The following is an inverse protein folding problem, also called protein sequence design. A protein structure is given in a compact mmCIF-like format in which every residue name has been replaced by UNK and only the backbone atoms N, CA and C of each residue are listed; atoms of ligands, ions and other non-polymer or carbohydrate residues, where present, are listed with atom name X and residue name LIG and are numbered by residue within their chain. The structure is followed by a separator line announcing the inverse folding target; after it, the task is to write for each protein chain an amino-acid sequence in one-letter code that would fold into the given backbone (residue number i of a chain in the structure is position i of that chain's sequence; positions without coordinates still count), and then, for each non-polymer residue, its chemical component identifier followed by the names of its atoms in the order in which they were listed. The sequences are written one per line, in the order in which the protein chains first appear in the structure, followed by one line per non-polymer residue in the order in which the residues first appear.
data_IF_821300246272
#
_entry.id   IF_821300246272
#
_cell.length_a   1.000
_cell.length_b   1.000
_cell.length_c   1.000
_cell.angle_alpha   90.00
_cell.angle_beta   90.00
_cell.angle_gamma   90.00
#
_symmetry.space_group_name_H-M   'P 1'
#
loop_
_entity.id
_entity.type
_entity.pdbx_description
1 polymer ?
#
# COMPACT_ATOMS: atom_id res chain seq x y z
N UNK A 1 -32.56 1.64 -15.16
CA UNK A 1 -32.18 2.54 -14.10
C UNK A 1 -32.42 2.50 -12.51
N UNK A 2 -31.54 2.74 -11.35
CA UNK A 2 -32.27 2.36 -10.20
C UNK A 2 -30.89 3.10 -9.87
N UNK A 3 -31.21 3.96 -8.42
CA UNK A 3 -30.50 4.30 -7.27
C UNK A 3 -30.86 3.84 -5.80
N UNK A 4 -29.65 3.83 -4.91
CA UNK A 4 -29.78 3.25 -3.90
C UNK A 4 -29.36 4.95 -2.73
N UNK A 5 -30.73 4.94 -2.06
CA UNK A 5 -30.74 6.07 -1.15
C UNK A 5 -30.54 5.27 0.36
N UNK A 6 -29.45 5.86 0.71
CA UNK A 6 -29.06 5.85 2.29
C UNK A 6 -29.40 6.80 3.29
N UNK A 7 -30.43 6.48 3.80
CA UNK A 7 -31.66 7.73 4.97
C UNK A 7 -31.66 6.89 6.15
N UNK A 8 -31.11 7.71 7.19
CA UNK A 8 -30.75 7.47 8.28
C UNK A 8 -31.58 8.80 9.39
N UNK A 9 -31.21 8.59 10.67
CA UNK A 9 -31.90 9.83 11.94
C UNK A 9 -31.11 11.17 11.52
N UNK A 10 -29.93 11.36 10.60
CA UNK A 10 -28.90 12.18 10.57
C UNK A 10 -28.75 12.56 9.14
N UNK A 11 -29.42 12.10 7.93
CA UNK A 11 -29.21 11.94 6.90
C UNK A 11 -29.43 13.53 5.85
N UNK A 12 -28.81 14.56 5.74
CA UNK A 12 -29.34 15.54 4.88
C UNK A 12 -29.76 15.33 4.16
N UNK A 13 -31.45 15.56 4.21
CA UNK A 13 -31.93 15.15 3.09
C UNK A 13 -31.80 16.29 1.60
N UNK A 14 -30.95 17.40 1.56
CA UNK A 14 -29.76 17.64 0.26
C UNK A 14 -29.48 16.55 -0.36
N UNK A 15 -28.66 15.97 0.19
CA UNK A 15 -28.06 14.89 -0.60
C UNK A 15 -29.38 13.68 -1.25
N UNK A 16 -30.27 13.45 -0.53
CA UNK A 16 -31.16 12.39 -1.26
C UNK A 16 -31.86 13.31 -2.69
N UNK A 17 -32.03 14.50 -2.51
CA UNK A 17 -32.76 15.43 -3.20
C UNK A 17 -31.57 15.38 -4.60
N UNK A 18 -30.99 15.40 -4.57
CA UNK A 18 -29.53 15.60 -5.89
C UNK A 18 -29.71 14.38 -6.03
N UNK A 19 -29.33 13.01 -5.57
CA UNK A 19 -29.69 11.57 -5.86
C UNK A 19 -30.82 11.27 -6.95
N UNK A 20 -31.78 11.84 -5.95
CA UNK A 20 -33.81 11.99 -7.25
C UNK A 20 -33.33 12.53 -8.40
N UNK A 21 -32.83 14.01 -8.45
CA UNK A 21 -32.59 14.65 -9.66
C UNK A 21 -31.83 14.16 -10.90
N UNK A 22 -30.85 13.95 -10.24
CA UNK A 22 -29.90 12.68 -11.03
C UNK A 22 -30.60 11.45 -11.42
N UNK A 23 -31.28 10.61 -11.18
CA UNK A 23 -31.89 9.73 -10.91
C UNK A 23 -32.80 9.96 -12.68
N UNK A 24 -33.90 11.39 -12.47
CA UNK A 24 -34.96 11.72 -12.88
C UNK A 24 -33.95 12.20 -14.37
N UNK A 25 -33.04 12.82 -14.34
CA UNK A 25 -32.05 13.33 -15.40
C UNK A 25 -32.01 12.31 -16.24
N UNK A 26 -31.00 10.98 -15.31
CA UNK A 26 -30.42 9.94 -16.57
C UNK A 26 -31.68 9.35 -17.00
N UNK A 27 -32.83 9.36 -16.60
CA UNK A 27 -34.23 8.86 -17.02
C UNK A 27 -34.92 9.45 -18.07
N UNK A 28 -34.89 10.16 -17.92
CA UNK A 28 -35.42 12.04 -19.48
C UNK A 28 -34.19 11.56 -20.23
N UNK A 29 -33.44 11.68 -20.08
CA UNK A 29 -32.07 11.14 -21.16
C UNK A 29 -32.76 9.78 -22.31
N UNK A 30 -32.78 8.90 -21.07
CA UNK A 30 -32.81 7.47 -21.78
C UNK A 30 -34.07 7.32 -22.65
N UNK A 31 -35.08 7.97 -22.12
CA UNK A 31 -36.55 8.02 -22.88
C UNK A 31 -36.27 8.96 -24.23
N UNK A 32 -35.50 10.13 -24.50
CA UNK A 32 -35.39 10.90 -25.47
C UNK A 32 -34.29 10.58 -26.50
N UNK A 33 -32.77 9.63 -25.80
CA UNK A 33 -32.32 8.93 -26.50
C UNK A 33 -33.12 7.67 -27.34
N UNK A 34 -33.88 6.70 -26.62
CA UNK A 34 -34.54 5.86 -27.15
C UNK A 34 -35.28 6.41 -28.43
N UNK A 35 -35.67 7.51 -28.27
CA UNK A 35 -36.98 8.01 -29.19
C UNK A 35 -35.56 8.72 -30.80
N UNK A 36 -34.59 9.01 -30.39
CA UNK A 36 -33.69 9.23 -31.57
C UNK A 36 -32.56 8.60 -32.19
N UNK A 37 -32.56 7.06 -31.45
CA UNK A 37 -31.44 5.82 -32.32
C UNK A 37 -32.08 4.60 -32.40
N UNK A 38 -33.21 5.03 -33.17
CA UNK A 38 -33.30 3.65 -34.06
C UNK A 38 -32.66 2.95 -34.91
N UNK A 39 -30.75 3.64 -34.38
CA UNK A 39 -29.75 3.02 -35.42
C UNK A 39 -28.57 2.75 -35.00
N UNK A 40 -28.55 2.87 -32.95
CA UNK A 40 -27.97 2.33 -32.35
C UNK A 40 -27.41 1.06 -32.06
N UNK A 41 -26.92 0.61 -33.04
CA UNK A 41 -26.35 -0.65 -33.17
C UNK A 41 -25.49 -0.31 -32.22
N UNK A 42 -24.99 -1.35 -30.80
CA UNK A 42 -24.14 -1.05 -30.29
C UNK A 42 -22.70 -1.36 -31.02
N UNK A 43 -22.35 -0.23 -31.62
CA UNK A 43 -20.88 -0.44 -31.42
C UNK A 43 -20.12 -1.23 -31.19
N UNK A 44 -19.69 -2.30 -31.47
CA UNK A 44 -19.04 -3.64 -30.98
C UNK A 44 -17.71 -2.69 -30.41
N UNK A 45 -17.61 -2.83 -28.88
CA UNK A 45 -16.99 -2.29 -28.29
C UNK A 45 -15.84 -2.56 -28.23
N UNK A 46 -15.04 -2.68 -29.39
CA UNK A 46 -13.98 -3.58 -30.13
C UNK A 46 -13.14 -4.20 -28.84
N UNK A 47 -12.61 -5.08 -28.72
CA UNK A 47 -11.97 -5.87 -27.93
C UNK A 47 -10.83 -4.72 -27.03
N UNK A 48 -10.90 -4.03 -26.17
CA UNK A 48 -9.60 -2.98 -25.60
C UNK A 48 -8.53 -4.20 -25.31
N UNK A 49 -7.59 -4.21 -26.42
CA UNK A 49 -6.57 -4.88 -26.47
C UNK A 49 -5.38 -4.21 -25.39
N UNK A 50 -5.44 -4.21 -24.01
CA UNK A 50 -4.73 -3.76 -23.38
C UNK A 50 -3.29 -3.35 -23.48
N UNK A 51 -2.60 -2.58 -23.76
CA UNK A 51 -1.09 -2.82 -23.97
C UNK A 51 -0.09 -3.81 -22.64
N UNK A 52 0.23 -4.22 -23.37
CA UNK A 52 0.92 -5.67 -22.40
C UNK A 52 2.52 -5.18 -22.22
N UNK A 53 3.19 -5.35 -21.28
CA UNK A 53 4.12 -4.93 -20.86
C UNK A 53 4.88 -6.29 -21.49
N UNK A 54 6.13 -6.31 -22.75
CA UNK A 54 6.95 -7.07 -22.97
C UNK A 54 8.03 -7.15 -22.70
N UNK A 55 8.87 -8.45 -23.28
CA UNK A 55 10.32 -8.61 -22.95
C UNK A 55 11.78 -7.84 -23.21
N UNK A 56 11.33 -7.00 -24.49
CA UNK A 56 11.50 -5.76 -24.85
C UNK A 56 11.16 -4.49 -24.10
N UNK A 57 10.33 -4.64 -23.77
CA UNK A 57 10.53 -3.09 -22.92
C UNK A 57 10.92 -3.38 -21.56
N UNK A 58 11.44 -4.57 -21.02
CA UNK A 58 11.88 -4.70 -20.10
C UNK A 58 13.39 -4.15 -19.92
N UNK A 59 14.27 -3.90 -21.34
CA UNK A 59 15.22 -3.59 -21.52
C UNK A 59 14.96 -1.93 -21.90
N UNK A 60 14.36 -1.47 -22.18
CA UNK A 60 14.02 -0.02 -22.71
C UNK A 60 13.01 0.96 -21.64
N UNK A 61 12.27 0.16 -21.60
CA UNK A 61 11.16 0.85 -20.21
C UNK A 61 11.48 1.05 -19.32
N UNK A 62 11.12 2.32 -18.69
CA UNK A 62 11.11 2.78 -16.83
C UNK A 62 10.16 2.85 -16.51
N UNK A 63 9.72 2.09 -15.38
CA UNK A 63 8.84 1.20 -14.73
C UNK A 63 8.49 2.44 -13.52
N UNK A 64 7.49 3.07 -13.51
CA UNK A 64 7.07 3.86 -12.71
C UNK A 64 6.51 3.18 -11.47
N UNK A 65 6.48 3.76 -10.29
CA UNK A 65 5.94 2.94 -8.89
C UNK A 65 5.30 3.90 -8.28
N UNK A 66 3.80 3.85 -8.15
CA UNK A 66 3.66 5.05 -7.02
C UNK A 66 4.26 5.03 -5.85
N UNK A 67 3.94 6.17 -4.57
CA UNK A 67 4.64 6.01 -3.13
C UNK A 67 3.88 5.94 -2.27
N UNK A 68 3.98 4.65 -1.76
CA UNK A 68 2.60 3.88 -0.84
C UNK A 68 3.14 3.70 0.38
N UNK A 69 4.40 3.78 0.70
CA UNK A 69 4.91 4.05 2.07
C UNK A 69 6.66 3.93 1.81
N UNK A 70 6.73 5.35 2.07
CA UNK A 70 8.12 5.48 1.68
C UNK A 70 9.22 5.48 2.69
N UNK A 71 9.27 4.05 3.57
CA UNK A 71 10.13 3.57 4.52
C UNK A 71 10.44 1.93 4.08
N UNK A 72 9.21 2.20 3.17
CA UNK A 72 9.18 0.25 2.65
C UNK A 72 9.45 0.63 1.14
N UNK A 73 8.78 1.38 0.43
CA UNK A 73 9.07 1.00 -1.24
C UNK A 73 10.29 1.62 -1.97
N UNK A 74 11.39 2.00 -1.09
CA UNK A 74 12.73 2.30 -1.62
C UNK A 74 12.99 0.78 -1.73
N UNK A 75 12.90 -0.46 -0.89
CA UNK A 75 13.42 -1.79 -0.99
C UNK A 75 12.54 -2.15 -1.79
N UNK A 76 11.31 -1.94 -2.09
CA UNK A 76 10.73 -2.61 -3.63
C UNK A 76 11.73 -2.41 -4.90
N UNK A 77 11.56 -0.97 -4.71
CA UNK A 77 12.43 -0.14 -6.25
C UNK A 77 14.12 -1.32 -6.17
N UNK A 78 14.42 -1.40 -4.83
CA UNK A 78 15.70 -2.09 -4.68
C UNK A 78 15.73 -3.38 -5.48
N UNK A 79 15.07 -4.04 -4.62
CA UNK A 79 14.34 -5.81 -5.27
C UNK A 79 13.98 -6.06 -6.65
N UNK A 80 13.37 -4.82 -7.30
CA UNK A 80 13.72 -4.67 -8.81
C UNK A 80 14.39 -4.67 -9.39
N UNK A 81 14.99 -3.50 -9.07
CA UNK A 81 16.62 -3.32 -9.74
C UNK A 81 17.13 -4.34 -10.09
N UNK A 82 17.42 -5.22 -8.97
CA UNK A 82 18.43 -5.93 -9.06
C UNK A 82 17.61 -7.37 -9.88
N UNK A 83 16.24 -7.23 -9.75
CA UNK A 83 16.02 -8.14 -11.28
C UNK A 83 15.98 -7.57 -12.43
N UNK A 84 16.94 -7.13 -12.74
CA UNK A 84 16.71 -6.14 -13.88
C UNK A 84 15.93 -5.26 -14.26
N UNK A 85 14.52 -5.10 -14.08
CA UNK A 85 13.73 -3.80 -13.78
C UNK A 85 14.38 -2.39 -13.77
N UNK A 86 14.05 -1.73 -14.41
CA UNK A 86 14.95 -0.23 -14.80
C UNK A 86 13.42 0.70 -13.73
N UNK A 87 13.31 0.89 -12.35
CA UNK A 87 12.42 0.92 -11.63
C UNK A 87 12.61 2.69 -11.27
N UNK A 88 11.86 3.03 -10.59
CA UNK A 88 11.51 4.52 -9.82
C UNK A 88 10.44 4.56 -9.29
N UNK A 89 10.52 4.48 -7.94
CA UNK A 89 9.80 5.05 -7.24
C UNK A 89 9.09 6.93 -7.08
N UNK A 90 7.83 6.92 -7.72
CA UNK A 90 7.56 8.55 -7.73
C UNK A 90 7.99 9.64 -6.13
N UNK A 91 8.88 10.53 -6.62
CA UNK A 91 8.78 11.36 -5.54
C UNK A 91 7.04 11.81 -4.70
N UNK A 92 6.46 11.79 -4.11
CA UNK A 92 5.66 12.02 -3.57
C UNK A 92 5.35 13.63 -2.80
N UNK A 93 5.88 14.91 -3.85
CA UNK A 93 6.15 16.13 -3.14
C UNK A 93 5.17 17.03 -3.93
N UNK A 94 4.13 16.36 -4.67
CA UNK A 94 3.28 17.67 -5.21
C UNK A 94 1.93 18.11 -4.37
N UNK A 95 1.34 19.04 -4.45
CA UNK A 95 0.53 18.94 -4.00
C UNK A 95 -0.98 19.14 -4.94
N UNK A 96 -0.49 18.84 -5.94
CA UNK A 96 -1.11 18.92 -7.53
C UNK A 96 -1.94 17.36 -7.49
N UNK A 97 -1.14 16.07 -7.02
CA UNK A 97 -1.34 14.56 -6.95
C UNK A 97 -3.19 14.84 -6.88
N UNK A 98 -4.11 15.08 -5.54
CA UNK A 98 -5.05 15.33 -5.22
C UNK A 98 -5.52 15.82 -6.45
N UNK A 99 -5.28 16.40 -6.83
CA UNK A 99 -6.34 17.51 -7.82
C UNK A 99 -6.16 16.72 -9.24
N UNK A 100 -5.03 16.34 -9.33
CA UNK A 100 -4.97 15.40 -10.58
C UNK A 100 -6.13 14.10 -10.52
N UNK A 101 -5.95 13.53 -9.83
CA UNK A 101 -6.33 12.46 -9.30
C UNK A 101 -8.04 12.42 -9.72
N UNK A 102 -8.61 13.64 -8.63
CA UNK A 102 -9.44 13.55 -8.69
C UNK A 102 -10.69 14.37 -10.10
N UNK A 103 -9.90 14.46 -11.11
CA UNK A 103 -9.94 14.19 -12.65
C UNK A 103 -10.52 13.76 -13.29
N UNK A 104 -10.50 11.96 -12.60
CA UNK A 104 -10.40 10.71 -13.52
C UNK A 104 -11.04 10.33 -12.40
N UNK A 105 -11.17 10.03 -11.20
CA UNK A 105 -11.70 9.03 -9.89
C UNK A 105 -12.41 9.68 -9.33
N UNK A 106 -14.06 9.54 -9.81
CA UNK A 106 -14.82 10.28 -8.60
C UNK A 106 -14.62 10.22 -6.66
N UNK A 107 -14.96 11.00 -6.25
CA UNK A 107 -14.82 11.70 -4.99
C UNK A 107 -15.42 10.42 -3.95
N UNK A 108 -16.51 9.26 -4.63
CA UNK A 108 -16.88 8.41 -3.77
C UNK A 108 -16.56 7.40 -4.08
N UNK A 109 -15.39 7.41 -4.73
CA UNK A 109 -14.74 6.17 -4.94
C UNK A 109 -13.78 6.00 -3.22
N UNK A 110 -12.49 5.17 -3.67
CA UNK A 110 -11.50 4.64 -2.76
C UNK A 110 -10.64 6.48 -2.48
N UNK A 111 -10.08 6.79 -1.36
CA UNK A 111 -9.43 8.24 -1.19
C UNK A 111 -7.75 7.39 -1.84
N UNK A 112 -7.59 6.19 -1.68
CA UNK A 112 -5.76 5.76 -1.96
C UNK A 112 -5.90 5.58 -3.71
N UNK A 113 -7.08 5.39 -4.16
CA UNK A 113 -7.29 5.64 -5.55
C UNK A 113 -6.88 6.67 -6.28
N UNK A 114 -7.33 7.57 -5.56
CA UNK A 114 -7.30 9.62 -6.79
C UNK A 114 -5.83 9.27 -6.11
N UNK A 115 -5.15 8.92 -5.13
CA UNK A 115 -4.20 9.54 -4.46
C UNK A 115 -2.72 8.77 -5.90
N UNK A 116 -2.96 7.78 -5.75
CA UNK A 116 -1.99 6.54 -6.66
C UNK A 116 -2.31 6.74 -8.41
N UNK A 117 -3.57 7.12 -8.68
CA UNK A 117 -3.72 7.51 -9.81
C UNK A 117 -3.41 9.29 -10.36
N UNK A 118 -3.63 9.86 -9.38
CA UNK A 118 -3.16 11.28 -9.33
C UNK A 118 -1.12 11.55 -9.35
N UNK A 119 -0.80 10.68 -8.69
CA UNK A 119 0.76 10.18 -9.16
C UNK A 119 1.23 9.90 -10.26
N UNK A 120 0.41 9.03 -10.81
CA UNK A 120 0.90 8.42 -12.24
C UNK A 120 1.00 9.63 -13.15
N UNK A 121 -0.75 10.42 -13.26
CA UNK A 121 -0.47 11.17 -14.44
C UNK A 121 -0.15 12.37 -14.28
N UNK A 122 -0.17 13.09 -13.02
CA UNK A 122 0.87 14.22 -12.49
C UNK A 122 2.91 13.56 -13.14
N UNK A 123 2.95 12.69 -12.34
CA UNK A 123 4.35 12.13 -13.11
C UNK A 123 4.43 12.02 -14.81
N UNK A 124 3.39 11.73 -15.77
CA UNK A 124 3.66 11.43 -16.77
C UNK A 124 3.41 13.03 -17.77
N UNK A 125 2.63 14.01 -17.10
CA UNK A 125 2.19 14.88 -17.15
C UNK A 125 3.66 16.01 -16.93
N UNK A 126 4.17 16.04 -16.13
CA UNK A 126 6.07 16.52 -15.89
C UNK A 126 6.57 16.83 -17.13
N UNK A 127 6.64 16.34 -18.13
CA UNK A 127 7.88 16.39 -19.18
C UNK A 127 9.07 15.65 -18.41
N UNK A 128 9.61 15.15 -17.37
CA UNK A 128 10.00 14.03 -17.02
C UNK A 128 10.79 12.77 -17.72
N UNK A 129 9.68 12.62 -18.04
CA UNK A 129 9.55 10.80 -18.60
C UNK A 129 8.99 10.97 -20.18
N UNK A 130 10.32 9.51 -20.71
CA UNK A 130 9.65 9.73 -22.31
C UNK A 130 8.36 8.88 -22.02
N UNK A 131 7.57 9.40 -22.53
CA UNK A 131 6.25 8.38 -23.03
C UNK A 131 6.23 7.11 -23.58
N UNK A 132 6.95 7.28 -24.54
CA UNK A 132 7.14 5.86 -25.35
C UNK A 132 8.04 4.20 -25.05
N UNK A 133 8.87 5.14 -23.69
CA UNK A 133 9.63 4.70 -23.13
C UNK A 133 9.23 3.94 -20.99
N UNK A 134 8.06 4.42 -20.78
CA UNK A 134 7.78 4.36 -19.82
C UNK A 134 6.24 2.99 -19.77
N UNK A 135 6.52 2.43 -18.19
CA UNK A 135 5.51 1.65 -18.15
C UNK A 135 5.38 2.07 -16.14
N UNK A 136 4.07 1.72 -15.96
CA UNK A 136 3.18 1.82 -14.95
C UNK A 136 3.22 0.32 -13.85
N UNK A 137 3.13 0.25 -12.72
CA UNK A 137 2.74 -0.67 -11.89
C UNK A 137 2.36 -0.54 -10.63
N UNK A 138 1.18 -1.23 -10.40
CA UNK A 138 0.12 -1.15 -9.17
C UNK A 138 -0.16 -2.55 -8.81
N UNK A 139 -0.57 -2.24 -7.03
CA UNK A 139 -0.97 -3.72 -7.02
C UNK A 139 -2.10 -3.60 -7.06
N UNK A 140 -2.56 -5.24 -7.38
CA UNK A 140 -3.90 -5.39 -8.03
C UNK A 140 -4.13 -6.91 -6.94
N UNK A 141 -5.01 -6.51 -5.62
CA UNK A 141 -5.20 -7.39 -4.60
C UNK A 141 -5.89 -8.71 -5.02
N UNK A 142 -6.82 -8.31 -6.01
CA UNK A 142 -7.73 -9.70 -6.52
C UNK A 142 -8.98 -10.15 -5.05
N UNK A 143 -9.17 -9.31 -4.39
CA UNK A 143 -9.85 -9.54 -3.12
C UNK A 143 -11.39 -8.75 -3.20
N UNK A 144 -12.28 -8.66 -2.13
CA UNK A 144 -13.24 -7.68 -1.88
C UNK A 144 -12.55 -6.33 -1.69
N UNK A 145 -11.49 -5.79 -1.35
CA UNK A 145 -11.44 -4.57 -1.52
C UNK A 145 -11.12 -3.73 -3.08
N UNK A 146 -11.37 -2.43 -3.21
CA UNK A 146 -11.37 -1.94 -4.07
C UNK A 146 -10.07 -1.37 -4.55
N UNK A 147 -8.88 -1.45 -4.02
CA UNK A 147 -7.52 -1.90 -4.63
C UNK A 147 -7.20 -2.95 -5.65
N UNK A 148 -7.96 -4.02 -5.50
CA UNK A 148 -8.47 -4.78 -6.95
C UNK A 148 -8.74 -3.49 -8.30
N UNK A 149 -9.53 -2.89 -8.29
CA UNK A 149 -10.02 -2.31 -9.40
C UNK A 149 -9.02 -0.65 -9.61
N UNK A 150 -7.86 -0.56 -8.88
CA UNK A 150 -7.02 0.81 -9.02
C UNK A 150 -6.58 0.42 -10.52
N UNK A 151 -6.03 -0.87 -10.97
CA UNK A 151 -5.60 -0.66 -12.17
C UNK A 151 -6.39 0.09 -13.53
N UNK A 152 -7.84 -0.75 -13.44
CA UNK A 152 -8.97 -0.46 -14.34
C UNK A 152 -9.09 1.15 -14.29
N UNK A 153 -8.93 1.95 -13.00
CA UNK A 153 -9.10 3.62 -12.96
C UNK A 153 -8.23 4.40 -13.54
N UNK A 154 -6.86 3.26 -13.21
CA UNK A 154 -5.70 3.74 -13.83
C UNK A 154 -5.79 3.94 -15.52
N UNK A 155 -5.78 2.75 -16.21
CA UNK A 155 -6.09 2.70 -17.40
C UNK A 155 -7.06 3.53 -17.87
N UNK A 156 -8.34 3.67 -17.51
CA UNK A 156 -9.39 4.56 -18.14
C UNK A 156 -8.46 6.30 -18.38
N UNK A 157 -7.96 6.55 -16.65
CA UNK A 157 -7.13 7.77 -16.91
C UNK A 157 -6.25 8.32 -18.01
N UNK A 158 -5.69 6.85 -18.44
CA UNK A 158 -4.63 7.20 -19.22
C UNK A 158 -5.45 7.35 -20.96
N UNK A 159 -6.52 6.16 -20.72
CA UNK A 159 -7.14 6.66 -22.45
C UNK A 159 -7.49 8.59 -21.96
N UNK A 160 -8.00 8.99 -21.30
CA UNK A 160 -8.87 10.02 -21.24
C UNK A 160 -7.68 11.46 -21.02
N UNK A 161 -6.47 10.69 -21.48
CA UNK A 161 -5.29 11.74 -21.65
C UNK A 161 -4.41 11.21 -22.96
N UNK A 162 -5.11 10.57 -23.92
CA UNK A 162 -4.39 10.14 -24.97
C UNK A 162 -3.30 9.06 -24.91
N UNK A 163 -2.50 9.06 -23.36
CA UNK A 163 -1.65 7.61 -22.84
C UNK A 163 -2.19 6.60 -22.79
N UNK A 164 -3.10 5.81 -23.79
CA UNK A 164 -3.68 4.56 -23.72
C UNK A 164 -2.76 3.36 -24.20
N UNK A 165 -1.72 3.98 -24.79
CA UNK A 165 -0.43 2.87 -25.20
C UNK A 165 0.75 2.68 -24.16
N UNK A 166 0.81 3.26 -22.75
CA UNK A 166 1.50 3.02 -21.73
C UNK A 166 0.85 2.08 -20.99
N UNK A 167 1.98 0.51 -21.26
CA UNK A 167 1.28 -0.61 -20.19
C UNK A 167 1.18 -0.26 -19.00
N UNK A 168 0.65 -1.09 -18.11
CA UNK A 168 0.30 -0.76 -17.02
C UNK A 168 0.31 -2.57 -15.97
N UNK A 169 1.35 -2.43 -15.94
CA UNK A 169 2.00 -3.86 -14.88
C UNK A 169 1.04 -4.29 -13.66
N UNK A 170 0.08 -5.26 -13.66
CA UNK A 170 -0.34 -5.70 -12.69
C UNK A 170 0.46 -6.28 -11.70
N UNK A 171 1.13 -5.46 -10.11
CA UNK A 171 2.12 -6.51 -9.28
C UNK A 171 0.63 -7.45 -8.45
N UNK A 172 0.63 -8.52 -8.77
CA UNK A 172 -0.31 -9.52 -8.21
C UNK A 172 0.18 -11.28 -8.38
N UNK A 173 0.17 -11.46 -7.45
CA UNK A 173 0.58 -13.12 -7.10
C UNK A 173 -0.51 -13.91 -7.13
N UNK A 174 -1.62 -13.75 -7.90
CA UNK A 174 -2.76 -14.73 -8.07
C UNK A 174 -2.72 -14.83 -9.65
N UNK A 175 -2.23 -14.38 -9.96
CA UNK A 175 -2.05 -14.57 -11.63
C UNK A 175 -3.29 -13.71 -12.49
N UNK A 176 -3.82 -13.05 -11.96
CA UNK A 176 -5.23 -12.07 -12.77
C UNK A 176 -4.64 -11.50 -13.57
N UNK A 177 -3.59 -11.21 -13.93
CA UNK A 177 -3.15 -10.84 -15.61
C UNK A 177 -1.61 -11.05 -15.83
N UNK A 178 -1.30 -11.18 -17.11
CA UNK A 178 0.32 -11.60 -17.36
C UNK A 178 0.37 -10.26 -18.13
N UNK A 179 1.98 -10.39 -18.16
CA UNK A 179 2.66 -9.45 -18.47
C UNK A 179 4.10 -10.00 -19.03
N UNK A 180 4.42 -10.27 -19.92
CA UNK A 180 5.30 -11.72 -20.47
C UNK A 180 6.77 -10.88 -20.09
N UNK A 181 6.79 -9.88 -20.28
CA UNK A 181 7.88 -8.53 -19.51
C UNK A 181 8.56 -8.97 -18.31
N UNK A 182 7.26 -8.99 -17.54
CA UNK A 182 7.09 -9.45 -15.89
C UNK A 182 7.03 -9.82 -15.08
N UNK A 183 8.11 -10.64 -14.25
CA UNK A 183 7.96 -11.85 -13.65
C UNK A 183 8.29 -12.05 -12.08
N UNK A 184 7.35 -12.03 -11.23
CA UNK A 184 7.84 -12.23 -9.98
C UNK A 184 8.39 -13.55 -9.65
N UNK A 185 9.49 -13.73 -9.40
CA UNK A 185 10.39 -14.48 -8.90
C UNK A 185 10.43 -14.52 -7.48
N UNK A 186 11.09 -15.96 -7.01
CA UNK A 186 11.07 -16.14 -5.55
C UNK A 186 12.15 -15.16 -4.54
N UNK A 187 13.37 -15.16 -5.44
CA UNK A 187 14.34 -14.06 -5.18
C UNK A 187 13.40 -12.53 -4.75
N UNK A 188 12.99 -12.09 -5.51
CA UNK A 188 11.91 -10.59 -6.09
C UNK A 188 11.18 -10.52 -4.58
N UNK A 189 10.46 -11.91 -4.74
CA UNK A 189 9.45 -11.59 -3.13
C UNK A 189 9.82 -11.76 -1.77
N UNK A 190 11.51 -12.33 -1.57
CA UNK A 190 12.02 -12.69 -0.73
C UNK A 190 12.98 -11.18 -0.12
N UNK A 191 13.49 -10.86 -1.26
CA UNK A 191 13.77 -9.69 -1.09
C UNK A 191 13.00 -8.41 -0.40
N UNK A 192 12.29 -8.37 -1.30
CA UNK A 192 10.64 -7.24 -0.64
C UNK A 192 10.63 -7.35 0.59
N UNK A 193 10.08 -8.52 1.04
CA UNK A 193 9.92 -9.27 2.86
C UNK A 193 10.60 -8.88 3.14
N UNK A 194 12.30 -8.99 2.94
CA UNK A 194 12.80 -8.27 3.97
C UNK A 194 13.20 -6.82 3.86
N UNK A 195 12.69 -6.35 3.03
CA UNK A 195 12.49 -4.57 2.20
C UNK A 195 11.75 -4.24 3.54
N UNK A 196 10.57 -5.09 3.68
CA UNK A 196 9.21 -4.51 4.75
C UNK A 196 9.77 -4.60 5.97
N UNK A 197 10.17 -5.79 6.60
CA UNK A 197 10.65 -5.78 7.33
C UNK A 197 11.52 -4.85 8.22
N UNK A 198 12.73 -4.47 7.21
CA UNK A 198 13.58 -3.54 7.34
C UNK A 198 12.76 -1.96 7.25
N UNK A 199 11.92 -1.70 6.76
CA UNK A 199 10.91 -0.61 6.86
C UNK A 199 10.73 -0.41 8.15
N UNK A 200 9.81 -1.59 8.26
CA UNK A 200 8.51 -1.76 9.90
C UNK A 200 10.10 -1.23 10.97
N UNK A 201 11.10 -1.91 11.13
CA UNK A 201 11.84 -1.67 12.13
C UNK A 201 12.14 0.00 12.04
N UNK A 202 12.83 0.06 10.91
CA UNK A 202 13.76 1.74 10.95
C UNK A 202 12.01 2.68 11.34
N UNK A 203 11.05 2.27 10.85
CA UNK A 203 9.96 3.40 11.04
C UNK A 203 9.69 3.36 12.62
N UNK A 204 9.96 1.96 12.87
CA UNK A 204 9.28 2.11 14.69
C UNK A 204 10.81 2.84 15.57
N UNK A 205 12.05 2.41 14.63
CA UNK A 205 12.59 2.81 15.81
C UNK A 205 13.21 4.20 15.23
N UNK A 206 12.68 5.05 14.35
CA UNK A 206 12.50 6.28 13.96
C UNK A 206 11.59 7.38 14.49
N UNK A 207 10.14 6.93 14.57
CA UNK A 207 9.53 7.50 15.80
C UNK A 207 9.40 7.52 17.35
N UNK A 208 10.20 6.64 17.57
CA UNK A 208 10.51 5.82 18.77
C UNK A 208 12.01 7.23 19.40
N UNK A 209 12.50 7.85 18.87
CA UNK A 209 13.80 8.24 18.86
C UNK A 209 14.09 9.70 18.85
N UNK A 210 13.26 9.97 17.31
CA UNK A 210 13.79 11.44 16.90
C UNK A 210 12.72 12.41 17.75
N UNK A 211 11.58 11.98 18.81
CA UNK A 211 10.67 13.08 19.39
C UNK A 211 12.04 13.19 20.61
N UNK A 212 12.93 12.25 20.79
CA UNK A 212 13.45 12.56 22.26
C UNK A 212 15.24 12.90 22.30
N UNK A 213 15.72 12.87 20.56
CA UNK A 213 17.13 13.23 20.41
C UNK A 213 17.42 14.49 21.04
N UNK A 214 18.89 14.54 21.69
CA UNK A 214 19.38 15.44 21.97
C UNK A 214 20.05 16.40 21.15
N UNK A 215 20.47 15.54 20.02
CA UNK A 215 21.07 16.70 19.45
C UNK A 215 20.07 16.41 17.77
N UNK A 216 19.75 17.25 17.61
CA UNK A 216 18.34 17.59 15.99
C UNK A 216 19.19 16.84 14.95
N UNK A 217 18.31 15.68 14.65
CA UNK A 217 19.31 15.15 13.50
C UNK A 217 19.66 14.01 12.88
N UNK A 218 20.39 13.68 14.47
CA UNK A 218 21.28 12.36 14.78
C UNK A 218 20.22 11.11 14.56
N UNK A 219 19.27 10.90 14.65
CA UNK A 219 18.06 9.45 14.17
C UNK A 219 17.61 9.67 12.51
N UNK A 220 17.73 10.96 11.47
CA UNK A 220 17.60 11.05 10.52
C UNK A 220 18.95 10.65 9.95
N UNK A 221 19.70 10.59 10.52
CA UNK A 221 21.34 10.89 9.70
C UNK A 221 21.48 9.27 10.07
N UNK A 222 21.07 8.34 11.19
CA UNK A 222 21.23 7.10 11.34
C UNK A 222 20.32 6.63 10.31
N UNK A 223 19.35 6.52 10.64
CA UNK A 223 18.28 6.16 9.02
C UNK A 223 18.87 6.29 7.73
N UNK A 224 19.34 7.46 7.03
CA UNK A 224 19.88 7.64 5.75
C UNK A 224 21.38 6.29 5.61
N UNK A 225 22.21 6.60 6.83
CA UNK A 225 23.25 5.44 6.74
C UNK A 225 22.51 4.01 6.93
N UNK A 226 21.53 3.35 7.48
CA UNK A 226 20.86 2.64 7.20
C UNK A 226 20.38 1.90 6.09
N UNK A 227 19.54 2.58 5.58
CA UNK A 227 19.16 2.33 4.32
C UNK A 227 19.85 2.20 3.06
N UNK A 228 21.09 2.88 2.90
CA UNK A 228 22.13 2.97 1.94
C UNK A 228 22.50 1.83 2.61
N UNK A 229 22.88 0.91 3.14
CA UNK A 229 23.45 -0.08 4.03
C UNK A 229 22.32 -1.18 3.55
N UNK A 230 21.57 -1.10 3.76
CA UNK A 230 20.36 -2.25 3.76
C UNK A 230 19.95 -2.35 2.28
N UNK A 231 20.00 -1.44 1.03
CA UNK A 231 19.80 -1.15 0.07
C UNK A 231 21.23 -2.32 -0.47
N UNK A 232 22.54 -1.95 -0.18
CA UNK A 232 23.96 -2.74 -0.63
C UNK A 232 23.37 -4.29 0.03
N UNK A 233 23.25 -4.37 0.99
CA UNK A 233 22.75 -5.79 1.24
C UNK A 233 22.16 -6.73 0.70
N UNK A 234 20.66 -6.24 0.08
CA UNK A 234 19.87 -6.72 -0.93
C UNK A 234 21.34 -7.18 -2.13
N UNK A 235 21.41 -6.08 -2.73
CA UNK A 235 22.35 -6.48 -4.09
C UNK A 235 23.36 -7.37 -3.82
N UNK A 236 23.80 -7.71 -2.67
CA UNK A 236 25.13 -8.59 -2.58
C UNK A 236 24.31 -9.92 -2.13
N UNK A 237 23.35 -10.40 -1.14
CA UNK A 237 22.99 -11.15 -0.74
C UNK A 237 22.13 -11.36 0.04
N UNK A 238 20.72 -11.28 0.34
CA UNK A 238 20.23 -10.94 1.60
C UNK A 238 19.55 -12.43 2.26
N UNK A 239 20.33 -12.87 3.42
CA UNK A 239 19.93 -14.02 3.77
C UNK A 239 19.31 -14.33 5.54
N UNK A 240 18.89 -15.28 6.10
CA UNK A 240 18.80 -14.86 7.54
C UNK A 240 19.79 -14.87 8.85
N UNK A 241 20.70 -15.10 7.82
CA UNK A 241 21.89 -14.75 9.04
C UNK A 241 22.47 -13.33 9.03
N UNK A 242 22.24 -12.98 7.76
CA UNK A 242 22.59 -11.66 7.67
C UNK A 242 21.51 -10.70 7.86
N UNK A 243 20.54 -11.23 7.80
CA UNK A 243 19.20 -10.41 8.24
C UNK A 243 19.11 -10.04 9.56
N UNK A 244 19.48 -11.34 10.39
CA UNK A 244 19.64 -11.23 12.01
C UNK A 244 20.87 -10.42 12.23
N UNK A 245 21.88 -10.33 11.37
CA UNK A 245 22.91 -9.68 12.08
C UNK A 245 22.78 -8.03 11.95
N UNK A 246 22.28 -7.55 11.35
CA UNK A 246 21.46 -6.10 10.59
C UNK A 246 20.75 -5.85 11.52
N UNK A 247 19.60 -6.59 12.03
CA UNK A 247 18.63 -6.35 13.07
C UNK A 247 19.14 -5.81 14.28
N UNK A 248 19.88 -6.77 14.90
CA UNK A 248 20.62 -6.58 15.86
C UNK A 248 21.80 -5.55 16.38
N UNK A 249 21.89 -4.75 15.09
CA UNK A 249 22.94 -3.74 14.62
C UNK A 249 22.33 -2.56 14.52
N UNK A 250 20.94 -2.65 14.06
CA UNK A 250 20.38 -1.15 13.74
C UNK A 250 19.79 -1.21 15.22
N UNK A 251 19.55 -2.11 15.65
CA UNK A 251 18.90 -2.09 17.14
C UNK A 251 19.68 -1.18 18.06
N UNK A 252 20.89 -1.66 18.12
CA UNK A 252 21.81 -1.26 18.96
C UNK A 252 22.14 0.01 18.56
N UNK A 253 22.62 0.91 17.16
CA UNK A 253 23.05 1.87 16.57
C UNK A 253 22.11 3.09 17.26
N UNK A 254 20.32 2.72 16.95
CA UNK A 254 19.51 3.35 17.59
C UNK A 254 19.23 3.77 19.04
N UNK A 255 19.48 2.40 19.90
CA UNK A 255 19.77 2.27 21.29
C UNK A 255 20.74 3.48 21.70
N UNK A 256 21.47 3.44 21.44
CA UNK A 256 22.91 4.58 21.68
C UNK A 256 23.03 5.59 21.06
N UNK A 257 21.49 6.24 19.93
CA UNK A 257 21.44 7.45 20.08
C UNK A 257 21.49 8.51 21.46
N UNK A 258 21.77 9.77 22.03
CA UNK A 258 21.43 9.98 23.28
C UNK A 258 20.52 10.87 23.10
N UNK A 259 19.44 10.38 24.02
CA UNK A 259 17.92 11.01 23.90
C UNK A 259 18.04 11.70 25.36
N UNK A 260 16.81 12.70 26.11
CA UNK A 260 16.12 13.03 26.96
C UNK A 260 15.61 12.34 27.30
N UNK A 261 15.58 12.88 29.44
CA UNK A 261 14.35 11.98 29.94
C UNK A 261 13.25 12.53 29.54
N UNK A 262 12.85 13.41 28.73
CA UNK A 262 11.31 13.76 28.43
C UNK A 262 10.30 12.94 28.71
N UNK A 263 9.11 12.84 29.07
CA UNK A 263 7.97 12.04 28.78
C UNK A 263 6.93 12.84 27.76
N UNK A 264 6.82 12.08 27.14
CA UNK A 264 5.67 12.80 25.82
C UNK A 264 4.68 11.69 25.44
N UNK A 265 3.46 12.68 25.38
CA UNK A 265 2.03 11.90 25.17
C UNK A 265 2.27 11.22 23.87
N UNK A 266 1.82 9.92 23.95
CA UNK A 266 1.54 8.75 23.01
C UNK A 266 0.57 8.83 22.11
N UNK A 267 0.74 8.97 20.69
CA UNK A 267 -0.31 9.06 19.90
C UNK A 267 0.14 7.66 18.76
N UNK A 268 -1.17 6.48 18.35
CA UNK A 268 -1.22 6.09 17.33
C UNK A 268 -2.00 6.57 16.21
N UNK A 269 -1.40 6.68 15.74
CA UNK A 269 -2.60 6.71 14.08
C UNK A 269 -2.78 5.14 13.27
N UNK A 270 -3.59 4.76 13.06
CA UNK A 270 -4.34 3.69 12.77
C UNK A 270 -5.46 4.35 11.54
N UNK A 271 -5.46 3.08 10.37
CA UNK A 271 -6.08 3.58 9.37
C UNK A 271 -5.79 2.66 8.08
N UNK A 272 -6.51 3.48 7.09
CA UNK A 272 -5.70 2.02 5.76
C UNK A 272 -4.73 2.30 5.23
N UNK A 273 -4.03 1.53 4.82
CA UNK A 273 -2.11 1.50 4.74
C UNK A 273 -1.62 2.48 3.95
N UNK A 274 -2.51 3.13 3.01
CA UNK A 274 -1.62 4.34 2.24
C UNK A 274 -2.05 5.09 2.99
N UNK A 275 -2.47 5.74 3.80
CA UNK A 275 -3.06 7.04 4.29
C UNK A 275 -2.48 7.07 5.49
N UNK A 276 -2.35 5.64 6.42
CA UNK A 276 -1.33 6.13 7.42
C UNK A 276 0.19 6.04 7.11
N UNK A 277 0.80 5.56 6.00
CA UNK A 277 1.89 5.38 6.16
C UNK A 277 2.39 6.89 4.74
N UNK A 278 1.58 7.22 4.39
CA UNK A 278 1.71 7.80 2.88
C UNK A 278 1.90 9.48 3.65
N UNK A 279 3.06 10.60 3.75
CA UNK A 279 2.79 11.61 4.21
C UNK A 279 2.01 12.32 3.38
N UNK A 280 2.00 12.81 2.32
CA UNK A 280 1.05 13.67 1.77
C UNK A 280 -0.55 13.21 1.61
N UNK A 281 -0.91 12.08 1.42
CA UNK A 281 -2.29 11.38 1.75
C UNK A 281 -2.81 11.77 3.26
N UNK A 282 -2.11 11.74 4.44
CA UNK A 282 -2.37 11.96 5.71
C UNK A 282 -2.08 13.67 5.85
N UNK A 283 -1.81 14.72 5.50
CA UNK A 283 -1.17 16.24 5.30
C UNK A 283 -0.09 16.40 6.62
N UNK A 284 0.79 14.78 6.05
CA UNK A 284 2.06 15.07 7.42
C UNK A 284 1.86 14.53 8.61
N UNK A 285 0.70 14.01 8.93
CA UNK A 285 0.44 13.71 10.35
C UNK A 285 1.54 13.66 11.30
N UNK A 286 2.43 12.89 11.31
CA UNK A 286 3.33 12.37 11.40
C UNK A 286 4.32 13.54 12.23
N UNK A 287 4.60 14.18 11.21
CA UNK A 287 5.65 15.64 11.14
C UNK A 287 4.71 16.57 12.20
N UNK A 288 3.41 16.68 12.06
CA UNK A 288 2.92 17.73 12.95
C UNK A 288 2.52 17.36 14.46
N UNK A 289 2.66 15.89 14.53
CA UNK A 289 2.19 15.20 15.89
C UNK A 289 3.90 15.65 16.23
N UNK A 290 4.87 15.33 15.83
CA UNK A 290 5.90 15.26 16.72
C UNK A 290 6.16 16.71 16.73
N UNK A 291 6.09 17.79 16.06
CA UNK A 291 6.11 19.08 16.16
C UNK A 291 4.80 19.52 17.68
N UNK A 292 3.73 19.15 17.93
CA UNK A 292 2.83 19.24 18.89
C UNK A 292 3.90 18.70 20.15
N UNK A 293 4.57 17.78 19.74
CA UNK A 293 5.50 17.31 21.35
C UNK A 293 5.18 16.06 21.58
N UNK A 294 4.49 15.17 20.71
CA UNK A 294 4.18 13.84 20.71
C UNK A 294 4.66 12.92 20.27
N UNK A 295 4.88 11.52 21.05
CA UNK A 295 5.66 10.43 20.54
C UNK A 295 4.78 9.76 19.64
N UNK A 296 4.83 9.21 18.34
CA UNK A 296 3.94 8.74 17.87
C UNK A 296 4.47 6.95 17.37
N UNK A 297 3.40 6.41 16.99
CA UNK A 297 3.49 4.98 17.30
C UNK A 297 2.43 4.61 15.50
N UNK A 298 2.99 4.04 14.51
CA UNK A 298 2.29 3.38 13.32
C UNK A 298 2.56 1.79 13.18
N UNK A 299 1.31 1.17 13.35
CA UNK A 299 1.72 -0.49 13.05
C UNK A 299 2.09 -0.53 11.74
N UNK A 300 2.63 -2.04 11.66
CA UNK A 300 3.50 -2.11 11.29
C UNK A 300 2.74 -2.54 9.75
N UNK A 301 3.49 -2.55 8.34
CA UNK A 301 3.10 -2.75 7.39
C UNK A 301 3.01 -5.08 7.08
N UNK A 302 4.24 -5.28 7.61
CA UNK A 302 4.26 -6.71 7.61
C UNK A 302 3.13 -7.37 8.04
N UNK A 303 2.29 -6.87 9.38
CA UNK A 303 0.64 -7.35 9.62
C UNK A 303 0.40 -7.48 9.22
N UNK A 304 -0.38 -6.56 7.67
CA UNK A 304 -0.86 -7.03 6.73
C UNK A 304 -0.61 -8.37 5.89
N UNK A 305 0.61 -8.55 5.85
CA UNK A 305 0.80 -10.37 5.04
C UNK A 305 0.25 -11.36 6.11
N UNK A 306 0.84 -11.19 7.50
CA UNK A 306 0.47 -11.74 8.80
C UNK A 306 -1.03 -11.97 8.59
N UNK A 307 -1.72 -11.16 8.74
CA UNK A 307 -3.03 -10.97 8.41
C UNK A 307 -3.77 -11.99 7.56
N UNK A 308 -3.23 -11.52 6.42
CA UNK A 308 -3.59 -11.84 4.96
C UNK A 308 -3.42 -13.91 5.09
N UNK A 309 -2.60 -14.30 5.55
CA UNK A 309 -2.31 -16.11 6.02
C UNK A 309 -2.85 -15.85 7.15
N UNK A 310 -3.45 -15.52 8.02
CA UNK A 310 -4.34 -15.63 9.05
C UNK A 310 -5.74 -15.99 8.80
N UNK A 311 -5.94 -14.98 7.90
CA UNK A 311 -7.47 -14.86 7.55
C UNK A 311 -7.77 -16.60 6.88
N UNK A 312 -6.61 -16.80 6.02
CA UNK A 312 -6.77 -18.60 5.28
C UNK A 312 -7.47 -19.54 6.41
N UNK A 313 -6.21 -19.28 7.67
CA UNK A 313 -6.50 -20.30 8.32
C UNK A 313 -7.98 -20.00 9.17
N UNK A 314 -8.05 -18.67 9.60
CA UNK A 314 -9.34 -18.65 9.93
C UNK A 314 -10.90 -19.03 9.65
N UNK A 315 -10.75 -18.70 7.94
CA UNK A 315 -12.08 -18.98 7.10
C UNK A 315 -11.80 -20.77 7.28
N UNK A 316 -11.15 -21.66 6.88
CA UNK A 316 -11.16 -23.09 7.46
C UNK A 316 -11.56 -23.46 8.96
N UNK A 317 -11.32 -23.21 9.94
CA UNK A 317 -11.23 -22.87 11.18
C UNK A 317 -13.00 -22.49 11.38
N UNK A 318 -13.44 -21.92 10.82
CA UNK A 318 -14.68 -21.67 10.92
C UNK A 318 -15.89 -22.18 9.99
N UNK A 319 -15.24 -22.44 8.33
CA UNK A 319 -16.02 -22.79 7.51
C UNK A 319 -16.06 -24.07 7.08
N UNK A 320 -14.29 -24.73 7.50
CA UNK A 320 -13.77 -26.00 6.70
C UNK A 320 -14.04 -25.76 5.84
N UNK A 321 -13.92 -24.86 4.38
CA UNK A 321 -13.29 -24.51 3.58
C UNK A 321 -11.84 -24.67 3.21
N UNK A 322 -11.12 -25.07 1.59
CA UNK A 322 -9.76 -24.89 1.33
C UNK A 322 -8.94 -25.12 2.32
N UNK A 323 -8.89 -27.01 2.73
CA UNK A 323 -7.96 -26.80 3.43
C UNK A 323 -6.57 -26.93 3.12
N UNK A 324 -6.28 -27.20 1.61
CA UNK A 324 -5.31 -26.74 0.42
C UNK A 324 -4.62 -25.06 1.19
N UNK A 325 -5.46 -24.82 1.23
CA UNK A 325 -5.18 -22.90 1.92
C UNK A 325 -4.72 -22.44 3.09
N UNK A 326 -5.43 -23.56 3.86
CA UNK A 326 -5.09 -23.51 5.29
C UNK A 326 -3.56 -24.32 5.67
N UNK A 327 -3.37 -25.10 5.13
CA UNK A 327 -2.11 -25.89 5.54
C UNK A 327 -0.85 -24.83 4.72
N UNK A 328 -1.26 -24.26 3.70
CA UNK A 328 0.25 -23.67 2.60
C UNK A 328 0.09 -21.89 3.63
N UNK A 329 -1.10 -21.73 4.21
CA UNK A 329 -1.26 -20.34 4.85
C UNK A 329 -0.42 -20.59 6.18
N UNK A 330 -0.60 -21.73 6.87
CA UNK A 330 0.06 -22.13 8.37
C UNK A 330 1.61 -22.37 7.99
N UNK A 331 1.85 -22.58 7.16
CA UNK A 331 3.23 -22.88 6.84
C UNK A 331 3.79 -21.35 6.32
N UNK A 332 3.38 -21.08 5.57
CA UNK A 332 4.03 -19.93 4.96
C UNK A 332 3.91 -18.68 6.50
N UNK A 333 2.77 -18.87 7.34
CA UNK A 333 2.91 -18.03 8.65
C UNK A 333 3.99 -18.32 9.36
N UNK A 334 4.43 -19.60 9.80
CA UNK A 334 5.48 -20.38 10.49
C UNK A 334 6.95 -19.32 9.77
N UNK A 335 6.92 -19.37 8.34
CA UNK A 335 8.26 -19.23 8.07
C UNK A 335 8.09 -17.52 8.13
N UNK A 336 7.01 -17.11 7.73
CA UNK A 336 7.12 -15.38 7.89
C UNK A 336 7.23 -14.68 9.66
N UNK A 337 6.53 -15.73 10.43
CA UNK A 337 6.93 -15.06 11.87
C UNK A 337 8.32 -15.75 12.10
N UNK A 338 9.19 -16.51 11.89
CA UNK A 338 10.63 -16.58 11.89
C UNK A 338 11.14 -15.13 12.11
N UNK A 339 11.03 -14.33 10.88
CA UNK A 339 12.07 -12.99 11.03
C UNK A 339 11.53 -12.08 11.89
N UNK A 340 9.48 -12.02 12.09
CA UNK A 340 9.55 -11.34 13.24
C UNK A 340 9.85 -11.78 14.46
N UNK A 341 9.96 -13.04 14.66
CA UNK A 341 10.57 -12.99 16.14
C UNK A 341 11.88 -12.73 16.37
N UNK A 342 13.24 -12.96 15.33
CA UNK A 342 13.89 -12.32 15.33
C UNK A 342 13.88 -10.58 15.63
N UNK A 343 13.70 -10.11 15.21
CA UNK A 343 13.14 -8.24 15.58
C UNK A 343 12.29 -8.62 17.14
N UNK A 344 11.29 -9.36 17.67
CA UNK A 344 10.73 -9.39 18.83
C UNK A 344 11.78 -9.67 20.10
N UNK A 345 12.64 -10.47 19.51
CA UNK A 345 13.40 -10.97 20.83
C UNK A 345 14.91 -10.16 20.75
N UNK A 346 15.08 -9.43 19.83
CA UNK A 346 16.29 -8.20 19.86
C UNK A 346 16.12 -6.92 20.60
N UNK A 347 14.14 -6.71 20.53
CA UNK A 347 14.15 -5.33 21.05
C UNK A 347 13.42 -5.38 22.75
N UNK A 348 13.62 -7.13 23.16
CA UNK A 348 12.82 -6.80 24.36
C UNK A 348 13.70 -6.41 25.73
N UNK A 349 14.95 -6.27 25.39
CA UNK A 349 15.81 -5.91 26.06
C UNK A 349 16.32 -4.40 26.45
N UNK A 350 15.41 -3.87 25.04
CA UNK A 350 15.74 -2.28 24.61
C UNK A 350 14.60 -1.60 25.38
N UNK A 351 14.76 0.27 25.14
CA UNK A 351 13.93 0.91 25.27
C UNK A 351 12.72 1.25 24.41
N UNK A 352 12.68 -0.10 23.35
CA UNK A 352 11.72 -0.08 22.11
C UNK A 352 10.96 -0.86 22.33
N UNK A 353 9.28 -0.73 22.61
CA UNK A 353 8.25 -2.01 22.72
C UNK A 353 8.19 -2.62 21.33
N UNK A 354 8.67 -3.91 21.50
CA UNK A 354 8.35 -4.91 20.56
C UNK A 354 7.49 -4.99 20.06
N UNK A 355 6.92 -5.22 18.40
CA UNK A 355 5.86 -5.73 17.74
C UNK A 355 4.90 -6.55 18.42
N UNK A 356 4.02 -6.73 18.20
CA UNK A 356 3.19 -7.74 19.09
C UNK A 356 2.77 -9.02 17.63
N UNK A 357 2.62 -10.44 18.23
CA UNK A 357 2.62 -11.55 17.13
C UNK A 357 1.23 -11.20 16.77
N UNK A 358 1.03 -12.23 15.47
CA UNK A 358 -0.36 -11.99 14.81
C UNK A 358 -1.44 -12.50 15.38
N UNK A 359 -1.14 -13.48 16.29
CA UNK A 359 -2.04 -14.53 17.29
C UNK A 359 -2.13 -13.46 18.38
N UNK A 360 -1.61 -12.78 18.83
CA UNK A 360 -2.00 -11.82 20.42
C UNK A 360 -2.63 -10.48 19.79
N UNK A 361 -2.43 -10.20 18.28
CA UNK A 361 -3.36 -9.58 17.55
C UNK A 361 -4.63 -9.72 17.32
N UNK A 362 -5.04 -10.84 17.35
CA UNK A 362 -6.33 -11.64 16.99
C UNK A 362 -7.12 -12.09 18.37
N UNK A 363 -5.98 -12.18 19.56
CA UNK A 363 -6.68 -12.15 20.59
C UNK A 363 -7.36 -10.80 20.87
N UNK A 364 -6.41 -10.08 20.93
CA UNK A 364 -6.94 -8.46 21.17
C UNK A 364 -8.60 -8.29 20.59
N UNK A 365 -8.74 -8.41 19.31
CA UNK A 365 -9.93 -7.92 18.63
C UNK A 365 -11.56 -8.78 19.16
N UNK A 366 -11.26 -9.81 20.17
CA UNK A 366 -11.96 -10.72 20.97
C UNK A 366 -12.86 -9.75 21.76
N UNK A 367 -14.34 -10.17 21.23
CA UNK A 367 -15.54 -8.94 22.14
C UNK A 367 -15.89 -7.62 21.20
N UNK A 368 -15.09 -7.78 20.47
CA UNK A 368 -14.86 -6.49 19.61
C UNK A 368 -15.57 -6.49 18.02
N UNK A 369 -15.39 -7.54 17.42
CA UNK A 369 -15.18 -7.59 16.01
C UNK A 369 -15.01 -8.81 15.83
N UNK A 370 -15.81 -10.09 14.82
CA UNK A 370 -15.02 -11.07 14.18
C UNK A 370 -14.51 -11.08 13.50
N UNK A 371 -13.54 -12.94 13.72
CA UNK A 371 -12.43 -12.37 12.68
C UNK A 371 -13.04 -13.02 11.27
N UNK A 372 -14.12 -13.25 10.73
CA UNK A 372 -14.85 -13.03 9.94
C UNK A 372 -14.92 -12.00 9.41
N UNK A 373 -14.79 -10.60 9.85
CA UNK A 373 -14.58 -9.28 9.04
C UNK A 373 -13.10 -9.19 8.36
N UNK A 374 -12.77 -9.68 7.19
CA UNK A 374 -12.31 -9.78 6.75
C UNK A 374 -11.71 -8.65 5.58
N UNK A 375 -12.30 -7.75 5.08
CA UNK A 375 -12.14 -7.21 3.70
C UNK A 375 -11.50 -6.23 3.92
N UNK A 376 -10.55 -6.00 3.50
CA UNK A 376 -9.06 -4.93 3.41
C UNK A 376 -8.33 -5.44 4.69
N UNK A 377 -7.77 -4.25 5.52
CA UNK A 377 -7.73 -4.73 6.72
C UNK A 377 -8.37 -5.55 7.96
N UNK A 378 -9.55 -5.50 7.68
CA UNK A 378 -10.69 -6.02 8.49
C UNK A 378 -10.58 -6.25 10.03
N UNK A 379 -10.80 -7.07 10.53
CA UNK A 379 -9.82 -7.10 11.92
C UNK A 379 -8.70 -6.35 12.61
N UNK A 380 -7.96 -6.64 11.76
CA UNK A 380 -6.67 -6.52 11.73
C UNK A 380 -6.89 -4.53 12.63
N UNK A 381 -7.34 -3.84 11.84
CA UNK A 381 -7.73 -2.27 12.57
C UNK A 381 -8.28 -2.25 14.07
N UNK A 382 -9.14 -2.68 14.33
CA UNK A 382 -9.50 -2.88 15.46
C UNK A 382 -8.40 -2.98 16.75
N UNK A 383 -7.67 -4.28 15.99
CA UNK A 383 -6.52 -5.18 17.17
C UNK A 383 -5.70 -3.58 16.87
N UNK A 384 -5.25 -3.14 15.93
CA UNK A 384 -4.19 -2.62 15.98
C UNK A 384 -4.39 -0.93 16.83
N UNK A 385 -5.84 -0.66 16.97
CA UNK A 385 -6.44 0.34 18.11
C UNK A 385 -5.90 0.10 19.41
N UNK A 386 -6.04 -1.09 19.89
CA UNK A 386 -6.21 -1.82 21.59
C UNK A 386 -4.62 -2.50 21.77
#
# INVERSE_FOLDING_TARGET
VYTLLKIDEITNLGAVKIRIRSLLASMYEKEHLDNKCSSCTVTDIGEYKRPVFTKEMKKTHKILIPQMAPFHFQFLETALNIAGYNTEVLPNESKNVVEEGLKYIHNDACYPSIIVVGQFIDALKSGKYDLDKVALIISQTGGGCRATNYISFLRKALKDNGLEHIPVISFNISGLEKNPGFKLNTKILKDFLHGVLYGDLLMRLVYKTRPYEKNPGDTDRLYEKWINRLKSSLEVSENKKIFNKNVKQIIKDFQNIEITDEVKPKVGIVGEILVKFQPLANNYLVDFLEKEGAEVSVPELYDFFLYTLQVGKLEYRNYKKNLKRNIVSGFLLKYLQQYRNTIIEELKNTRFKAPKRIEEMEELRDGYVSSLNNMGEGWLLTAEML
#
